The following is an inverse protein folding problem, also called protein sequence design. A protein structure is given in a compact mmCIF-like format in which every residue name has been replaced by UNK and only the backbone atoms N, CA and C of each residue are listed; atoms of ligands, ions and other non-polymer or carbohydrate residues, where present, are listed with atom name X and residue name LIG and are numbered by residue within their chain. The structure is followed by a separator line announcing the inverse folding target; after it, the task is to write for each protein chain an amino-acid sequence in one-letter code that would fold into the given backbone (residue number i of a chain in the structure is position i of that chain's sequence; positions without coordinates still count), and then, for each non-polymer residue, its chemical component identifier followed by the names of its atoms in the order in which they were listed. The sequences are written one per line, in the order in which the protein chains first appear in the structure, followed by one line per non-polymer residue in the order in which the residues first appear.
data_IF_990304987272
#
_entry.id   IF_990304987272
#
_cell.length_a   1.000
_cell.length_b   1.000
_cell.length_c   1.000
_cell.angle_alpha   90.00
_cell.angle_beta   90.00
_cell.angle_gamma   90.00
#
_symmetry.space_group_name_H-M   'P 1'
#
loop_
_entity.id
_entity.type
_entity.pdbx_description
1 polymer ?
#
# COMPACT_ATOMS: atom_id res chain seq x y z
N UNK A 1 24.35 10.60 32.61
CA UNK A 1 23.39 11.42 32.22
C UNK A 1 22.46 11.10 32.78
N UNK A 2 21.50 12.19 33.56
CA UNK A 2 20.63 12.07 34.40
C UNK A 2 19.19 12.18 33.70
N UNK A 3 18.37 10.99 33.82
CA UNK A 3 16.99 11.10 32.95
C UNK A 3 16.26 11.90 33.46
N UNK A 4 16.52 12.59 34.19
CA UNK A 4 15.15 13.23 35.27
C UNK A 4 14.73 14.97 34.85
N UNK A 5 15.08 15.38 33.55
CA UNK A 5 14.83 16.93 33.37
C UNK A 5 13.49 16.69 32.48
N UNK A 6 12.70 17.28 32.97
CA UNK A 6 11.19 17.65 32.55
C UNK A 6 11.23 18.40 31.78
N UNK A 7 11.92 18.55 30.89
CA UNK A 7 12.63 19.96 29.62
C UNK A 7 11.44 19.43 28.46
N UNK A 8 10.07 20.71 28.95
CA UNK A 8 9.17 20.07 27.03
C UNK A 8 10.02 20.56 26.41
N UNK A 9 10.22 19.73 25.26
CA UNK A 9 11.35 20.46 23.82
C UNK A 9 10.03 20.53 23.57
N UNK A 10 9.55 22.10 23.29
CA UNK A 10 8.83 22.53 22.53
C UNK A 10 9.20 22.22 20.87
N UNK A 11 8.45 21.05 20.29
CA UNK A 11 8.38 20.79 18.99
C UNK A 11 7.86 22.25 18.26
N UNK A 12 9.11 22.78 17.34
CA UNK A 12 8.87 23.97 16.20
C UNK A 12 8.41 24.00 15.39
N UNK A 13 7.23 24.97 15.03
CA UNK A 13 5.72 25.05 14.43
C UNK A 13 5.85 24.46 13.16
N UNK A 14 4.36 24.86 12.91
CA UNK A 14 4.39 24.45 11.44
C UNK A 14 5.09 23.39 10.54
N UNK A 15 4.49 22.47 10.46
CA UNK A 15 5.30 21.49 9.29
C UNK A 15 4.42 21.82 7.65
N UNK A 16 3.98 22.53 7.31
CA UNK A 16 4.25 23.51 5.99
C UNK A 16 5.56 23.17 5.36
N UNK A 17 6.67 22.09 5.71
CA UNK A 17 7.64 21.74 4.60
C UNK A 17 6.58 20.49 4.02
N UNK A 18 6.60 21.07 2.44
CA UNK A 18 6.61 20.57 1.44
C UNK A 18 7.20 19.05 1.74
N UNK A 19 6.95 18.01 2.52
CA UNK A 19 7.01 16.64 2.15
C UNK A 19 7.02 16.65 0.55
N UNK A 20 7.82 15.77 0.37
CA UNK A 20 8.36 15.67 -1.11
C UNK A 20 7.64 14.54 -1.22
N UNK A 21 6.85 13.84 -2.64
CA UNK A 21 6.14 12.68 -2.18
C UNK A 21 7.28 11.63 -2.34
N UNK A 22 6.60 10.28 -2.00
CA UNK A 22 7.68 9.03 -2.69
C UNK A 22 7.29 8.80 -3.81
N UNK A 23 8.51 8.42 -4.30
CA UNK A 23 8.35 7.60 -5.32
C UNK A 23 7.08 6.50 -5.73
N UNK A 24 6.58 6.56 -6.35
CA UNK A 24 5.18 5.86 -6.56
C UNK A 24 5.56 4.44 -6.38
N UNK A 25 6.65 3.67 -6.91
CA UNK A 25 6.96 2.18 -6.31
C UNK A 25 7.19 1.99 -5.05
N UNK A 26 7.61 2.86 -4.13
CA UNK A 26 7.89 3.01 -2.73
C UNK A 26 6.95 3.29 -1.84
N UNK A 27 5.62 4.36 -2.86
CA UNK A 27 4.59 4.67 -2.00
C UNK A 27 3.88 3.03 -2.01
N UNK A 28 3.72 2.51 -3.41
CA UNK A 28 3.17 1.31 -3.23
C UNK A 28 3.56 0.37 -2.81
N UNK A 29 4.45 0.11 -2.56
CA UNK A 29 5.16 -0.99 -1.98
C UNK A 29 5.30 -0.79 -0.12
N UNK A 30 5.35 0.26 0.56
CA UNK A 30 5.31 0.35 1.57
C UNK A 30 3.70 0.03 1.93
N UNK A 31 2.59 0.39 1.18
CA UNK A 31 1.22 0.78 1.24
C UNK A 31 0.79 -0.96 1.31
N UNK A 32 1.75 -1.89 0.54
CA UNK A 32 1.28 -3.24 0.19
C UNK A 32 2.11 -3.72 1.37
N UNK A 33 3.09 -3.44 1.89
CA UNK A 33 3.48 -4.44 3.24
C UNK A 33 2.73 -4.52 4.22
N UNK A 34 1.55 -3.79 4.31
CA UNK A 34 0.47 -3.85 5.14
C UNK A 34 -0.44 -4.96 5.33
N UNK A 35 -1.57 -5.36 6.11
CA UNK A 35 -2.09 -6.29 6.10
C UNK A 35 -3.59 -5.44 5.81
N UNK A 36 -4.43 -5.84 5.16
CA UNK A 36 -5.86 -4.82 5.29
C UNK A 36 -6.84 -5.86 5.27
N UNK A 37 -8.07 -5.41 6.29
CA UNK A 37 -9.54 -6.07 6.73
C UNK A 37 -10.17 -5.65 5.26
N UNK A 38 -10.56 -7.05 5.26
CA UNK A 38 -11.91 -6.92 4.11
C UNK A 38 -11.51 -7.34 2.78
N UNK A 39 -12.62 -7.76 2.09
CA UNK A 39 -12.11 -8.18 0.64
C UNK A 39 -11.89 -7.11 -0.07
N UNK A 40 -10.78 -6.49 -0.67
CA UNK A 40 -10.72 -5.14 -1.19
C UNK A 40 -9.68 -5.33 -2.64
N UNK A 41 -10.20 -4.68 -3.90
CA UNK A 41 -8.80 -4.70 -4.93
C UNK A 41 -8.55 -3.22 -4.93
N UNK A 42 -7.39 -2.82 -5.85
CA UNK A 42 -7.26 -1.92 -6.68
C UNK A 42 -7.73 -1.40 -7.44
N UNK A 43 -8.38 -0.05 -7.86
CA UNK A 43 -8.53 0.11 -8.89
C UNK A 43 -8.38 1.26 -9.28
N UNK A 44 -7.25 2.17 -8.44
CA UNK A 44 -6.44 3.59 -8.85
C UNK A 44 -5.39 3.39 -8.76
N UNK A 45 -4.72 4.76 -9.22
CA UNK A 45 -2.99 5.04 -8.73
C UNK A 45 -2.96 5.58 -7.30
N UNK A 46 -1.98 5.38 -6.55
CA UNK A 46 -1.55 7.12 -5.77
C UNK A 46 -1.44 8.13 -6.71
N UNK A 47 -2.42 9.46 -6.00
CA UNK A 47 -2.26 10.87 -5.64
C UNK A 47 -1.08 11.09 -5.77
N UNK A 48 -0.35 12.35 -6.15
CA UNK A 48 0.91 13.34 -5.34
C UNK A 48 0.64 13.51 -3.54
N UNK A 49 -0.44 13.87 -3.55
CA UNK A 49 -0.96 13.88 -2.04
C UNK A 49 -1.11 12.81 -1.33
N UNK A 50 -1.40 11.47 -1.82
CA UNK A 50 -1.69 10.49 -1.13
C UNK A 50 -0.04 9.71 -0.95
N UNK A 51 0.93 10.10 -2.29
CA UNK A 51 2.49 9.48 -1.76
C UNK A 51 3.43 10.31 -0.67
N UNK A 52 2.76 11.95 -0.74
CA UNK A 52 3.34 12.66 0.23
C UNK A 52 2.66 12.01 1.98
N UNK A 53 1.36 11.94 2.24
CA UNK A 53 0.92 11.71 3.19
C UNK A 53 1.33 9.93 3.38
N UNK A 54 1.24 9.19 3.07
CA UNK A 54 2.70 7.77 2.79
C UNK A 54 4.23 8.37 3.44
N UNK A 55 4.59 9.02 2.91
CA UNK A 55 6.01 9.23 3.46
C UNK A 55 5.83 9.54 4.83
N UNK A 56 4.67 10.80 5.53
CA UNK A 56 4.84 10.70 6.87
C UNK A 56 4.26 9.98 7.50
N UNK A 57 3.38 8.94 7.06
CA UNK A 57 3.36 7.62 7.63
C UNK A 57 4.49 6.88 7.65
N UNK A 58 5.67 6.83 6.76
CA UNK A 58 6.64 6.25 7.14
C UNK A 58 7.67 6.58 8.43
N UNK A 59 7.33 7.86 8.82
CA UNK A 59 8.22 9.06 9.35
C UNK A 59 7.59 8.66 10.63
N UNK A 60 6.71 8.68 10.91
CA UNK A 60 5.53 8.79 12.18
C UNK A 60 6.19 7.57 13.36
N UNK A 61 6.41 8.32 14.57
CA UNK A 61 6.47 7.11 15.67
C UNK A 61 5.49 6.10 16.56
N UNK A 62 3.92 7.18 15.84
CA UNK A 62 3.02 7.03 16.11
C UNK A 62 2.21 5.32 15.38
N UNK A 63 2.11 4.00 15.86
CA UNK A 63 1.42 3.17 14.71
C UNK A 63 0.13 4.04 14.56
N UNK A 64 -0.67 4.34 15.68
CA UNK A 64 -2.28 4.68 15.35
C UNK A 64 -2.83 5.94 14.07
N UNK A 65 -1.18 6.63 14.14
CA UNK A 65 -1.35 7.65 13.16
C UNK A 65 -0.99 7.26 11.70
N UNK A 66 -0.02 6.32 11.95
CA UNK A 66 0.87 5.31 10.89
C UNK A 66 -0.61 4.57 10.41
N UNK A 67 -1.49 3.93 10.93
CA UNK A 67 -2.28 3.18 10.73
C UNK A 67 -3.63 3.75 10.10
N UNK A 68 -3.74 5.33 10.77
CA UNK A 68 -5.37 5.73 10.20
C UNK A 68 -4.97 6.61 8.66
N UNK A 69 -3.55 7.16 8.41
CA UNK A 69 -3.42 7.50 7.14
C UNK A 69 -3.03 6.09 6.16
N UNK A 70 -2.76 5.09 6.42
CA UNK A 70 -3.12 3.77 5.53
C UNK A 70 -4.03 3.29 5.15
N UNK A 71 -4.83 3.14 6.39
CA UNK A 71 -6.06 2.83 5.93
C UNK A 71 -7.23 3.48 5.37
N UNK A 72 -7.06 4.93 5.66
CA UNK A 72 -7.74 5.69 4.77
C UNK A 72 -7.58 5.53 3.05
N UNK A 73 -5.49 5.57 2.65
CA UNK A 73 -5.54 5.49 1.51
C UNK A 73 -6.09 4.69 0.92
N UNK A 74 -5.67 3.10 1.98
CA UNK A 74 -6.08 1.74 1.17
C UNK A 74 -7.43 2.12 0.43
N UNK A 75 -8.75 2.54 1.58
CA UNK A 75 -9.69 2.87 0.90
C UNK A 75 -10.14 3.72 -0.13
N UNK A 76 -9.44 4.62 -0.20
CA UNK A 76 -9.64 5.57 -1.44
C UNK A 76 -9.01 4.86 -2.88
N UNK A 77 -7.97 3.95 -2.56
CA UNK A 77 -7.88 3.41 -4.18
C UNK A 77 -8.49 2.46 -4.24
N UNK A 78 -8.99 1.49 -3.25
CA UNK A 78 -9.53 0.22 -3.95
C UNK A 78 -11.04 0.15 -3.61
N UNK A 79 -11.79 -0.36 -4.17
CA UNK A 79 -13.35 -0.94 -4.18
C UNK A 79 -13.79 -2.38 -3.64
N UNK A 80 -15.15 -2.62 -2.46
CA UNK A 80 -15.07 -3.71 -1.94
C UNK A 80 -15.49 -4.73 -2.99
N UNK A 81 -14.75 -5.97 -2.98
CA UNK A 81 -14.37 -7.38 -3.70
C UNK A 81 -15.46 -8.35 -3.32
N UNK A 82 -15.69 -9.27 -3.49
CA UNK A 82 -16.66 -10.82 -3.08
C UNK A 82 -15.82 -11.34 -2.27
N UNK A 83 -16.61 -11.52 -0.80
CA UNK A 83 -15.63 -12.14 0.34
C UNK A 83 -15.14 -13.65 0.05
N UNK A 84 -14.23 -14.08 0.54
CA UNK A 84 -14.23 -15.34 0.13
C UNK A 84 -14.83 -16.29 1.59
N UNK A 85 -15.93 -17.47 1.61
CA UNK A 85 -16.67 -18.41 2.27
C UNK A 85 -15.54 -18.65 3.20
N UNK A 86 -16.42 -18.98 4.70
CA UNK A 86 -15.37 -19.31 5.53
C UNK A 86 -15.00 -20.84 5.40
N UNK A 87 -13.56 -20.68 5.34
CA UNK A 87 -12.76 -22.25 5.74
C UNK A 87 -12.17 -21.89 3.72
N UNK A 88 -12.50 -21.28 2.76
CA UNK A 88 -11.62 -21.55 1.84
C UNK A 88 -10.41 -20.93 1.42
N UNK A 89 -9.49 -21.72 0.80
CA UNK A 89 -8.08 -21.55 1.17
C UNK A 89 -8.04 -19.68 0.30
N UNK A 90 -6.11 -19.74 0.49
CA UNK A 90 -6.35 -17.65 0.32
C UNK A 90 -6.42 -18.12 -1.43
N UNK A 91 -7.02 -16.88 -1.44
CA UNK A 91 -7.33 -16.82 -3.45
C UNK A 91 -6.77 -15.41 -3.96
N UNK A 92 -6.39 -15.55 -5.01
CA UNK A 92 -5.28 -14.86 -5.45
C UNK A 92 -6.41 -13.68 -6.27
N UNK A 93 -6.93 -12.96 -5.50
CA UNK A 93 -7.79 -11.55 -5.76
C UNK A 93 -7.63 -10.87 -7.18
N UNK A 94 -5.76 -10.18 -6.95
CA UNK A 94 -5.57 -9.23 -8.14
C UNK A 94 -4.07 -9.04 -8.30
N UNK A 95 -3.48 -8.90 -9.53
CA UNK A 95 -1.90 -8.50 -9.56
C UNK A 95 -1.76 -7.63 -9.94
N UNK A 96 -1.05 -6.78 -9.16
CA UNK A 96 -0.69 -5.48 -9.44
C UNK A 96 0.78 -4.94 -9.86
N UNK A 97 0.40 -4.94 -11.41
CA UNK A 97 1.68 -4.70 -11.77
C UNK A 97 2.28 -3.09 -11.93
N UNK A 98 3.35 -3.00 -11.64
CA UNK A 98 4.22 -1.38 -11.18
C UNK A 98 5.14 -1.52 -12.60
N UNK A 99 4.78 -0.95 -13.79
CA UNK A 99 5.77 -1.01 -15.21
C UNK A 99 6.23 -2.54 -15.64
N UNK A 100 6.93 -2.57 -15.78
CA UNK A 100 7.85 -3.36 -16.90
C UNK A 100 8.62 -4.51 -15.88
N UNK A 101 8.96 -4.54 -14.41
CA UNK A 101 9.24 -5.26 -14.03
C UNK A 101 8.87 -5.69 -12.44
N UNK A 102 8.42 -5.02 -11.65
CA UNK A 102 7.79 -6.00 -10.64
C UNK A 102 6.10 -5.73 -10.74
N UNK A 103 5.78 -7.20 -9.75
CA UNK A 103 4.51 -7.08 -9.75
C UNK A 103 4.26 -7.93 -8.58
N UNK A 104 3.03 -7.03 -7.88
CA UNK A 104 2.28 -7.67 -6.33
C UNK A 104 0.83 -8.41 -6.13
N UNK A 105 1.08 -9.63 -6.16
CA UNK A 105 -0.11 -10.54 -5.99
C UNK A 105 -0.69 -10.27 -5.18
N UNK A 106 -2.02 -9.73 -5.07
CA UNK A 106 -3.01 -9.66 -3.51
C UNK A 106 -3.90 -10.58 -3.72
N UNK A 107 -3.57 -11.38 -2.25
CA UNK A 107 -4.11 -12.49 -1.67
C UNK A 107 -5.75 -11.84 -0.82
N UNK A 108 -6.78 -12.80 -0.89
CA UNK A 108 -7.51 -12.39 0.26
C UNK A 108 -7.37 -13.98 0.86
N UNK A 109 -7.21 -13.82 2.17
CA UNK A 109 -6.89 -14.99 3.02
C UNK A 109 -7.61 -14.45 4.14
N UNK A 110 -8.43 -15.30 4.90
CA UNK A 110 -9.37 -15.30 5.81
C UNK A 110 -10.00 -13.75 6.37
N UNK A 111 -10.44 -13.27 5.37
CA UNK A 111 -11.34 -12.02 4.98
C UNK A 111 -9.96 -10.38 5.66
N UNK A 112 -8.70 -10.99 4.94
CA UNK A 112 -7.50 -10.19 5.29
C UNK A 112 -6.56 -10.19 3.42
N UNK A 113 -6.72 -9.60 3.18
CA UNK A 113 -6.31 -8.75 2.00
C UNK A 113 -4.70 -8.76 2.40
N UNK A 114 -3.54 -9.03 1.33
CA UNK A 114 -2.57 -9.23 1.72
C UNK A 114 -1.53 -9.41 0.42
N UNK A 115 -0.31 -9.08 0.32
CA UNK A 115 0.82 -9.48 -1.12
C UNK A 115 1.32 -10.58 -0.30
N UNK A 116 1.39 -11.80 -1.12
CA UNK A 116 2.10 -13.13 -1.17
C UNK A 116 3.27 -13.21 -2.48
N UNK A 117 4.28 -13.35 -2.20
CA UNK A 117 5.09 -13.22 -1.69
C UNK A 117 5.28 -11.56 -0.65
N UNK A 118 5.72 -11.17 0.63
CA UNK A 118 5.90 -9.87 0.83
C UNK A 118 7.05 -9.09 0.30
N UNK A 119 6.80 -7.84 -0.52
CA UNK A 119 7.39 -6.97 -1.13
C UNK A 119 6.99 -7.21 -2.72
N UNK A 120 6.25 -8.07 -2.88
CA UNK A 120 5.85 -8.37 -4.62
C UNK A 120 6.87 -9.51 -5.22
N UNK A 121 6.99 -9.33 -6.53
CA UNK A 121 8.26 -10.42 -6.95
C UNK A 121 8.30 -10.10 -8.59
N UNK A 122 9.50 -9.97 -8.82
CA UNK A 122 10.09 -9.71 -10.60
C UNK A 122 8.68 -10.17 -11.27
N UNK A 123 8.32 -9.48 -12.51
CA UNK A 123 7.15 -9.44 -13.60
C UNK A 123 7.71 -11.24 -13.95
N UNK A 124 8.78 -11.03 -14.69
CA UNK A 124 9.12 -12.46 -15.41
C UNK A 124 8.81 -13.63 -14.10
N UNK A 125 8.53 -13.65 -12.88
CA UNK A 125 8.56 -14.74 -11.92
C UNK A 125 7.23 -14.76 -11.86
N UNK A 126 6.29 -14.02 -11.88
CA UNK A 126 5.08 -14.01 -12.12
C UNK A 126 4.16 -14.64 -12.27
N UNK A 127 4.41 -14.96 -13.78
CA UNK A 127 4.04 -16.45 -14.73
C UNK A 127 4.06 -18.01 -14.15
N UNK A 128 5.04 -17.88 -12.97
CA UNK A 128 4.68 -19.32 -12.54
C UNK A 128 4.10 -19.18 -11.36
N UNK A 129 3.60 -17.90 -10.49
CA UNK A 129 3.03 -17.73 -9.30
C UNK A 129 1.36 -17.43 -9.45
N UNK A 130 1.42 -16.96 -10.67
CA UNK A 130 -0.13 -15.97 -10.65
C UNK A 130 -0.36 -16.40 -12.10
N UNK A 131 -1.55 -17.16 -12.09
CA UNK A 131 -2.21 -17.76 -13.04
C UNK A 131 -3.21 -16.34 -14.04
N UNK A 132 -4.47 -16.82 -14.44
CA UNK A 132 -5.40 -15.55 -14.77
C UNK A 132 -5.44 -14.63 -14.18
N UNK A 133 -5.46 -14.62 -12.80
CA UNK A 133 -5.61 -13.28 -12.18
C UNK A 133 -5.58 -12.15 -12.99
N UNK A 134 -6.57 -10.99 -12.53
CA UNK A 134 -6.99 -10.00 -12.99
C UNK A 134 -5.45 -9.35 -12.68
N UNK A 135 -5.33 -8.41 -13.82
CA UNK A 135 -3.75 -7.45 -14.05
C UNK A 135 -4.43 -5.77 -14.11
N UNK A 136 -3.77 -5.22 -12.83
CA UNK A 136 -4.09 -3.56 -13.00
C UNK A 136 -2.54 -3.07 -13.26
N UNK A 137 -2.00 -2.75 -14.49
CA UNK A 137 -0.92 -1.34 -14.60
C UNK A 137 -1.14 0.01 -14.28
N UNK A 138 -0.07 0.16 -12.73
CA UNK A 138 -0.07 0.91 -11.90
C UNK A 138 1.07 2.29 -12.96
N UNK A 139 1.02 2.08 -14.14
CA UNK A 139 2.09 2.74 -14.80
C UNK A 139 1.80 3.78 -15.94
N UNK A 140 0.60 3.32 -16.48
CA UNK A 140 0.03 3.60 -17.69
C UNK A 140 -0.60 4.88 -17.59
N UNK A 141 0.27 5.48 -18.38
CA UNK A 141 -0.94 6.96 -18.46
C UNK A 141 -1.61 6.71 -19.65
N UNK A 142 -3.42 6.91 -19.47
CA UNK A 142 -3.67 7.13 -21.00
C UNK A 142 -3.08 8.27 -21.87
N UNK A 143 -2.66 7.77 -22.59
CA UNK A 143 -1.94 8.46 -23.73
C UNK A 143 -2.96 7.54 -24.63
N UNK A 144 -4.96 8.01 -24.06
CA UNK A 144 -5.49 8.11 -25.89
C UNK A 144 -5.30 9.68 -26.54
N UNK A 145 -5.09 9.04 -27.72
CA UNK A 145 -4.60 9.41 -28.69
C UNK A 145 -5.70 11.22 -29.24
#
# INVERSE_FOLDING_TARGET
VDCSSGDKVRTPGKHDERIEPLPEREALSFLLSHAFLGPRRIVRRLTVRERSALRHAMWTESVGERMSIVDRIWRGITEPETPLREGEPPHLVQVVVYGKKWAYPLYLNNNTMRVLPQGGLPLRDLEKAAGEAPRIDLRTPEKAA
#
